data_IF_732646839893
#
_entry.id   IF_732646839893
#
_cell.length_a   1.000
_cell.length_b   1.000
_cell.length_c   1.000
_cell.angle_alpha   90.00
_cell.angle_beta   90.00
_cell.angle_gamma   90.00
#
_symmetry.space_group_name_H-M   'P 1'
#
loop_
_entity.id
_entity.type
_entity.pdbx_description
1 polymer ?
#
# COMPACT_ATOMS: atom_id res chain seq x y z
N UNK A 1 -40.94 -19.17 3.77
CA UNK A 1 -40.67 -18.14 3.07
C UNK A 1 -39.96 -16.67 4.13
N UNK A 2 -40.64 -16.75 5.45
CA UNK A 2 -40.14 -15.27 6.02
C UNK A 2 -38.90 -15.82 6.65
N UNK A 3 -38.44 -17.34 7.01
CA UNK A 3 -36.94 -17.47 7.45
C UNK A 3 -35.89 -17.61 6.19
N UNK A 4 -36.02 -17.80 5.29
CA UNK A 4 -35.52 -17.76 4.15
C UNK A 4 -35.06 -16.17 3.56
N UNK A 5 -35.92 -15.16 3.71
CA UNK A 5 -35.49 -13.90 3.80
C UNK A 5 -34.61 -13.13 4.54
N UNK A 6 -34.81 -13.81 6.21
CA UNK A 6 -34.26 -13.28 6.81
C UNK A 6 -32.32 -14.20 7.02
N UNK A 7 -32.27 -15.28 6.38
CA UNK A 7 -30.98 -15.73 6.48
C UNK A 7 -30.35 -15.17 5.11
N UNK A 8 -30.77 -14.94 4.16
CA UNK A 8 -30.53 -13.97 3.11
C UNK A 8 -29.69 -12.43 3.59
N UNK A 9 -30.52 -11.78 4.68
CA UNK A 9 -30.44 -10.55 5.28
C UNK A 9 -29.06 -10.59 5.84
N UNK A 10 -28.96 -12.03 6.80
CA UNK A 10 -27.73 -11.88 7.66
C UNK A 10 -26.59 -12.25 6.59
N UNK A 11 -26.48 -12.46 5.43
CA UNK A 11 -25.08 -12.74 4.92
C UNK A 11 -24.79 -11.60 4.20
N UNK A 12 -25.88 -10.53 3.84
CA UNK A 12 -25.00 -8.99 3.55
C UNK A 12 -24.66 -8.63 4.51
N UNK A 13 -24.67 -8.45 5.48
CA UNK A 13 -24.53 -7.56 7.03
C UNK A 13 -22.93 -8.36 6.91
N UNK A 14 -23.06 -9.28 6.70
CA UNK A 14 -21.42 -10.01 7.20
C UNK A 14 -20.31 -9.96 5.82
N UNK A 15 -20.65 -9.15 4.85
CA UNK A 15 -19.54 -8.82 3.97
C UNK A 15 -18.88 -7.43 4.57
N UNK A 16 -18.03 -7.74 5.93
CA UNK A 16 -16.74 -7.21 5.53
C UNK A 16 -16.58 -5.38 5.34
N UNK A 17 -16.56 -4.93 6.50
CA UNK A 17 -15.94 -4.07 7.09
C UNK A 17 -14.39 -4.18 7.09
N UNK A 18 -13.67 -4.44 5.86
CA UNK A 18 -12.28 -4.39 5.60
C UNK A 18 -11.55 -2.91 5.53
N UNK A 19 -11.61 -1.91 6.64
CA UNK A 19 -11.23 -0.82 6.17
C UNK A 19 -9.71 -0.89 5.53
N UNK A 20 -9.60 -0.27 3.80
CA UNK A 20 -8.43 -0.28 3.48
C UNK A 20 -7.42 0.80 3.76
N UNK A 21 -6.13 0.71 4.33
CA UNK A 21 -5.92 1.77 4.05
C UNK A 21 -6.18 3.10 3.22
N UNK A 22 -6.27 4.69 3.45
CA UNK A 22 -6.80 5.93 2.25
C UNK A 22 -5.54 6.77 1.83
N UNK A 23 -4.16 6.19 2.42
CA UNK A 23 -3.50 7.12 1.64
C UNK A 23 -2.37 7.10 0.90
N UNK A 24 -1.81 7.69 0.42
CA UNK A 24 -0.49 7.54 -0.61
C UNK A 24 0.88 6.39 -0.27
N UNK A 25 0.65 5.96 1.07
CA UNK A 25 1.52 5.45 1.63
C UNK A 25 2.48 5.97 1.79
N UNK A 26 2.86 7.13 1.28
CA UNK A 26 4.10 8.12 1.83
C UNK A 26 4.77 8.14 3.40
N UNK A 27 5.90 7.52 3.40
CA UNK A 27 6.93 7.18 4.64
C UNK A 27 6.83 9.03 5.03
N UNK A 28 7.06 9.44 6.69
CA UNK A 28 7.62 10.05 7.10
C UNK A 28 9.35 10.05 6.93
N UNK A 29 10.10 8.71 7.41
CA UNK A 29 10.92 8.63 7.65
C UNK A 29 11.42 8.63 8.74
N UNK A 30 10.65 8.76 10.14
CA UNK A 30 10.76 8.66 11.02
C UNK A 30 11.22 8.45 11.78
N UNK A 31 11.93 7.10 11.46
CA UNK A 31 12.22 6.02 12.36
C UNK A 31 13.94 4.97 11.27
N UNK A 32 14.86 4.33 12.24
CA UNK A 32 16.16 4.16 11.55
C UNK A 32 15.47 2.37 11.00
N UNK A 33 14.53 1.67 11.27
CA UNK A 33 13.48 0.74 10.49
C UNK A 33 13.35 1.43 9.10
N UNK A 34 13.09 2.59 8.70
CA UNK A 34 12.25 3.05 7.59
C UNK A 34 13.73 3.53 6.47
N UNK A 35 14.18 3.66 7.12
CA UNK A 35 15.94 3.92 6.36
C UNK A 35 16.24 2.79 5.93
N UNK A 36 16.32 1.61 6.64
CA UNK A 36 17.01 0.03 6.27
C UNK A 36 15.80 -0.35 5.51
N UNK A 37 14.75 -0.11 5.60
CA UNK A 37 13.47 -0.74 4.42
C UNK A 37 13.87 0.35 3.35
N UNK A 38 14.19 1.28 3.58
CA UNK A 38 14.47 2.14 2.03
C UNK A 38 13.03 2.31 1.19
N UNK A 39 12.74 1.33 0.59
CA UNK A 39 11.87 1.76 -0.45
C UNK A 39 10.32 1.01 0.35
N UNK A 40 9.09 1.89 -0.16
CA UNK A 40 7.60 1.34 0.19
C UNK A 40 6.91 1.92 -0.80
N UNK A 41 5.77 1.10 -0.93
CA UNK A 41 4.74 0.70 -2.13
C UNK A 41 3.86 2.57 -2.32
N UNK A 42 3.92 3.11 -3.19
CA UNK A 42 2.99 3.76 -3.92
C UNK A 42 1.39 3.40 -3.75
N UNK A 43 0.74 3.68 -2.97
CA UNK A 43 -0.48 3.08 -2.80
C UNK A 43 -1.45 3.19 -3.95
N UNK A 44 -0.87 4.70 -4.87
CA UNK A 44 -1.93 5.23 -5.85
C UNK A 44 -1.43 5.55 -6.96
N UNK A 45 0.25 4.87 -7.76
CA UNK A 45 0.80 4.63 -8.29
C UNK A 45 1.09 3.50 -8.75
N UNK A 46 0.89 2.43 -9.32
CA UNK A 46 2.30 1.17 -9.67
C UNK A 46 3.38 1.30 -9.80
N UNK A 47 3.40 2.48 -10.85
CA UNK A 47 4.65 2.30 -11.79
C UNK A 47 5.56 3.18 -10.91
N UNK A 48 5.06 3.67 -9.47
CA UNK A 48 5.76 4.26 -9.04
C UNK A 48 6.52 3.96 -6.71
N UNK A 49 7.08 4.21 -6.58
CA UNK A 49 7.67 3.68 -5.01
C UNK A 49 8.09 5.07 -4.18
N UNK A 50 8.27 5.45 -3.28
CA UNK A 50 8.38 6.10 -2.07
C UNK A 50 10.00 5.52 -1.43
N UNK A 51 11.13 6.13 -1.50
CA UNK A 51 12.22 5.92 -1.00
C UNK A 51 12.65 7.34 -0.05
N UNK A 52 12.97 6.53 1.21
CA UNK A 52 13.20 6.87 2.01
C UNK A 52 15.30 7.39 2.26
N UNK A 53 15.19 8.60 2.49
CA UNK A 53 17.31 8.69 2.05
C UNK A 53 17.65 9.45 3.37
N UNK A 54 16.87 10.39 3.85
CA UNK A 54 17.80 10.87 5.74
C UNK A 54 16.80 10.98 6.35
N UNK A 55 16.74 10.62 7.26
CA UNK A 55 15.89 11.03 9.14
C UNK A 55 15.35 11.84 8.90
N UNK A 56 13.85 12.19 9.66
CA UNK A 56 12.64 13.35 9.73
C UNK A 56 12.88 13.99 8.20
N UNK A 57 12.99 13.44 6.95
CA UNK A 57 12.37 13.55 5.43
C UNK A 57 11.57 13.25 5.14
N UNK A 58 10.47 13.65 5.03
CA UNK A 58 9.43 12.63 3.91
C UNK A 58 10.23 12.13 2.40
N UNK A 59 9.63 11.15 2.67
CA UNK A 59 10.11 9.74 1.48
C UNK A 59 9.56 10.85 0.01
N UNK A 60 11.08 10.53 -1.44
CA UNK A 60 10.83 10.53 -2.25
C UNK A 60 10.37 10.24 -3.69
N UNK A 61 9.29 10.25 -3.87
CA UNK A 61 8.78 9.66 -5.20
C UNK A 61 9.49 9.31 -6.53
N UNK A 62 10.01 7.52 -6.77
CA UNK A 62 10.75 7.36 -7.58
C UNK A 62 9.74 6.63 -8.34
N UNK A 63 9.76 7.17 -10.05
CA UNK A 63 9.62 5.59 -11.02
C UNK A 63 10.46 4.66 -11.18
N UNK A 64 9.50 3.55 -11.32
CA UNK A 64 9.58 2.07 -12.26
C UNK A 64 10.70 2.22 -13.29
N UNK A 65 11.35 1.57 -14.00
CA UNK A 65 11.91 1.72 -15.11
C UNK A 65 10.48 1.22 -15.78
N UNK A 66 10.82 1.52 -17.41
CA UNK A 66 9.16 1.47 -18.21
C UNK A 66 8.86 -0.18 -17.93
N UNK A 67 7.45 -0.67 -18.85
CA UNK A 67 6.90 -1.87 -18.46
C UNK A 67 7.04 -2.56 -17.10
N UNK A 68 7.36 -1.84 -15.98
CA UNK A 68 7.29 -2.41 -14.78
C UNK A 68 6.92 -1.59 -13.55
N UNK A 69 6.13 -2.58 -13.04
CA UNK A 69 5.16 -2.14 -11.24
C UNK A 69 6.11 -2.56 -10.24
N UNK A 70 5.93 -1.50 -9.20
CA UNK A 70 6.58 -1.92 -7.97
C UNK A 70 5.21 -3.18 -7.32
N UNK A 71 6.02 -4.13 -6.40
CA UNK A 71 5.74 -5.12 -5.34
C UNK A 71 6.38 -4.43 -4.09
N UNK A 72 5.22 -4.72 -3.41
CA UNK A 72 5.98 -3.93 -1.93
C UNK A 72 6.69 -5.16 -1.22
N UNK A 73 5.65 -6.94 -0.54
CA UNK A 73 6.35 -7.93 -0.38
C UNK A 73 7.95 -7.92 -0.75
N UNK A 74 8.22 -7.73 -2.16
CA UNK A 74 9.61 -7.71 -3.03
C UNK A 74 10.62 -6.43 -2.73
N UNK A 75 10.19 -5.40 -2.31
CA UNK A 75 10.74 -4.22 -2.35
C UNK A 75 11.62 -3.59 -3.94
N UNK A 76 10.79 -3.82 -4.80
CA UNK A 76 11.35 -4.30 -6.14
C UNK A 76 10.50 -3.72 -7.34
N UNK A 77 10.78 -3.28 -8.23
CA UNK A 77 10.15 -3.57 -9.53
C UNK A 77 9.87 -4.76 -10.72
N UNK A 78 8.99 -5.05 -11.00
CA UNK A 78 8.86 -6.32 -11.63
C UNK A 78 8.45 -6.35 -12.75
N UNK A 79 8.08 -7.26 -14.14
CA UNK A 79 7.32 -6.89 -15.36
C UNK A 79 6.12 -6.72 -14.92
N UNK A 80 5.62 -6.62 -16.18
CA UNK A 80 3.88 -6.46 -15.64
C UNK A 80 3.08 -7.90 -15.65
N UNK A 81 3.67 -9.37 -16.10
CA UNK A 81 3.53 -10.22 -16.34
C UNK A 81 3.34 -11.02 -14.92
N UNK A 82 4.35 -10.27 -13.82
CA UNK A 82 5.02 -10.92 -12.46
C UNK A 82 4.26 -10.07 -11.37
N UNK A 83 3.93 -9.28 -12.36
CA UNK A 83 3.11 -8.09 -10.94
C UNK A 83 1.47 -8.32 -10.25
N UNK A 84 1.59 -8.37 -9.60
CA UNK A 84 0.04 -8.55 -8.10
C UNK A 84 -0.36 -7.76 -7.83
N UNK A 85 -1.45 -7.09 -7.98
CA UNK A 85 -2.12 -6.10 -6.56
C UNK A 85 -1.95 -6.22 -5.08
N UNK A 86 -1.28 -5.50 -4.26
CA UNK A 86 -0.80 -5.77 -2.97
C UNK A 86 -1.78 -4.80 -2.17
N UNK A 87 -2.60 -5.26 -1.36
CA UNK A 87 -3.47 -3.83 -0.39
C UNK A 87 -2.70 -2.84 0.16
N UNK A 88 -3.27 -1.53 -0.08
CA UNK A 88 -2.40 -0.90 0.78
C UNK A 88 -2.36 -1.20 2.54
N UNK A 89 -0.94 -0.60 2.89
CA UNK A 89 -0.49 -0.35 4.02
C UNK A 89 -0.55 0.98 4.60
N UNK A 90 -0.85 1.64 5.90
CA UNK A 90 0.30 2.26 5.96
C UNK A 90 1.49 2.30 6.40
N UNK A 91 2.17 3.42 6.16
CA UNK A 91 3.89 3.64 6.60
C UNK A 91 3.96 3.64 7.86
N UNK A 92 5.27 2.89 8.29
CA UNK A 92 5.35 3.06 9.65
C UNK A 92 5.64 4.39 10.78
N UNK A 93 5.80 5.62 10.02
CA UNK A 93 5.70 7.00 10.10
C UNK A 93 5.03 7.71 8.89
N UNK A 94 3.57 8.34 8.93
CA UNK A 94 3.75 9.29 8.16
C UNK A 94 3.78 10.25 7.72
N UNK A 95 4.26 11.01 6.64
CA UNK A 95 4.37 12.38 6.42
C UNK A 95 4.01 13.87 6.82
N UNK A 96 4.50 14.68 7.36
CA UNK A 96 3.54 15.44 7.93
C UNK A 96 3.03 16.40 7.02
N UNK A 97 1.61 16.81 7.04
CA UNK A 97 0.84 17.59 5.89
C UNK A 97 1.58 18.98 6.11
#
# INVERSE_FOLDING_TARGET
MKLQIALCAVLVVFCGRVSAYEGDGQPGCKTQAELEIQVFRNNWDATSYWKCEALNQPATELKCPADTGFVDSLKNCVGWEEWEWEAPVAPLSEADQ
#
